data_IF_357213153980
#
_entry.id   IF_357213153980
#
_cell.length_a   1.000
_cell.length_b   1.000
_cell.length_c   1.000
_cell.angle_alpha   90.00
_cell.angle_beta   90.00
_cell.angle_gamma   90.00
#
_symmetry.space_group_name_H-M   'P 1'
#
loop_
_entity.id
_entity.type
_entity.pdbx_description
1 polymer ?
#
# COMPACT_ATOMS: atom_id res chain seq x y z
N UNK A 1 12.51 -18.96 -5.52
CA UNK A 1 11.68 -20.41 -5.37
C UNK A 1 10.22 -19.63 -4.48
N UNK A 2 10.40 -18.34 -3.86
CA UNK A 2 9.44 -17.70 -3.19
C UNK A 2 8.49 -17.16 -3.97
N UNK A 3 8.92 -16.33 -5.51
CA UNK A 3 7.82 -15.82 -6.00
C UNK A 3 7.02 -16.61 -6.71
N UNK A 4 6.91 -17.78 -6.63
CA UNK A 4 6.08 -18.90 -7.15
C UNK A 4 4.50 -19.12 -6.09
N UNK A 5 5.52 -19.08 -4.94
CA UNK A 5 3.82 -19.21 -3.93
C UNK A 5 3.25 -17.89 -3.42
N UNK A 6 3.88 -16.67 -3.79
CA UNK A 6 3.03 -15.72 -3.65
C UNK A 6 1.69 -15.55 -5.19
N UNK A 7 2.34 -15.59 -5.99
CA UNK A 7 0.97 -15.70 -7.58
C UNK A 7 0.17 -17.00 -6.97
N UNK A 8 0.45 -18.41 -6.82
CA UNK A 8 -0.22 -19.29 -6.37
C UNK A 8 -1.27 -18.96 -5.20
N UNK A 9 -0.91 -18.62 -4.51
CA UNK A 9 -1.46 -17.66 -2.99
C UNK A 9 -2.71 -17.03 -3.62
N UNK A 10 -2.22 -15.53 -4.51
CA UNK A 10 -2.95 -14.48 -4.64
C UNK A 10 -4.06 -15.25 -6.06
N UNK A 11 -3.47 -15.78 -7.10
CA UNK A 11 -4.37 -16.09 -8.55
C UNK A 11 -4.54 -17.87 -8.52
N UNK A 12 -2.99 -18.34 -8.73
CA UNK A 12 -3.33 -19.65 -9.44
C UNK A 12 -4.35 -20.88 -8.18
N UNK A 13 -4.30 -20.44 -6.95
CA UNK A 13 -4.81 -21.26 -6.51
C UNK A 13 -6.82 -21.42 -6.56
N UNK A 14 -7.02 -19.76 -7.47
CA UNK A 14 -8.72 -19.88 -7.87
C UNK A 14 -9.02 -20.74 -9.24
N UNK A 15 -8.14 -20.73 -10.37
CA UNK A 15 -7.58 -21.37 -11.18
C UNK A 15 -7.18 -23.04 -10.76
N UNK A 16 -6.75 -23.30 -10.25
CA UNK A 16 -6.40 -24.74 -10.24
C UNK A 16 -7.21 -25.54 -10.00
N UNK A 17 -7.19 -26.43 -10.37
CA UNK A 17 -8.48 -27.66 -10.43
C UNK A 17 -8.41 -28.96 -9.32
N UNK A 18 -9.68 -27.80 -7.74
CA UNK A 18 -9.56 -28.41 -6.64
C UNK A 18 -11.24 -28.95 -7.05
N UNK A 19 -11.58 -30.24 -6.49
CA UNK A 19 -12.79 -30.99 -6.55
C UNK A 19 -14.02 -29.93 -6.31
N UNK A 20 -13.31 -29.23 -4.88
CA UNK A 20 -14.69 -28.09 -4.31
C UNK A 20 -13.98 -26.86 -3.38
N UNK A 21 -14.29 -25.98 -2.98
CA UNK A 21 -13.55 -24.92 -2.56
C UNK A 21 -13.46 -25.18 -1.30
N UNK A 22 -13.84 -26.76 -0.60
CA UNK A 22 -13.55 -26.91 0.72
C UNK A 22 -12.07 -27.96 0.75
N UNK A 23 -12.01 -28.59 -0.49
CA UNK A 23 -10.41 -28.83 -0.72
C UNK A 23 -9.32 -27.77 -1.12
N UNK A 24 -9.79 -27.06 -1.32
CA UNK A 24 -9.03 -25.88 -1.83
C UNK A 24 -8.46 -25.14 -0.55
N UNK A 25 -9.31 -24.63 0.76
CA UNK A 25 -9.25 -24.14 2.06
C UNK A 25 -8.44 -25.10 2.49
N UNK A 26 -8.95 -26.74 2.77
CA UNK A 26 -8.16 -27.84 3.52
C UNK A 26 -6.58 -27.62 2.57
N UNK A 27 -6.16 -27.44 1.47
CA UNK A 27 -4.85 -27.33 0.67
C UNK A 27 -4.39 -26.36 1.68
N UNK A 28 -5.01 -25.12 1.77
CA UNK A 28 -4.62 -24.07 1.53
C UNK A 28 -3.83 -24.19 3.70
N UNK A 29 -4.71 -24.73 4.44
CA UNK A 29 -4.48 -24.84 5.85
C UNK A 29 -3.47 -25.91 6.22
N UNK A 30 -3.60 -26.72 5.36
CA UNK A 30 -2.37 -27.60 5.43
C UNK A 30 -1.14 -27.45 4.96
N UNK A 31 -0.68 -26.16 4.25
CA UNK A 31 0.23 -25.55 3.51
C UNK A 31 0.66 -24.59 4.84
N UNK A 32 -0.44 -23.85 5.45
CA UNK A 32 -0.25 -23.17 5.95
C UNK A 32 0.67 -24.04 7.66
N UNK A 33 0.23 -25.17 7.89
CA UNK A 33 0.14 -25.60 9.03
C UNK A 33 1.72 -26.31 8.90
N UNK A 34 1.94 -26.68 7.73
CA UNK A 34 3.36 -27.20 6.92
C UNK A 34 4.75 -26.14 6.93
N UNK A 35 4.44 -24.75 6.85
CA UNK A 35 5.02 -23.56 6.91
C UNK A 35 5.23 -23.22 8.49
N UNK A 36 4.26 -23.21 9.06
CA UNK A 36 4.56 -22.96 10.78
C UNK A 36 5.28 -23.85 11.31
N UNK A 37 5.18 -25.76 10.99
CA UNK A 37 5.75 -26.34 11.48
C UNK A 37 7.02 -26.48 11.21
N UNK A 38 7.22 -25.84 10.08
CA UNK A 38 9.10 -26.15 9.53
C UNK A 38 9.79 -25.07 9.91
N UNK A 39 9.38 -23.43 10.28
CA UNK A 39 9.56 -22.53 11.12
C UNK A 39 9.83 -22.89 12.40
N UNK A 40 9.24 -23.42 12.94
CA UNK A 40 9.19 -23.73 14.43
C UNK A 40 9.90 -25.11 14.82
N UNK A 41 10.39 -26.17 14.17
CA UNK A 41 10.81 -26.91 14.11
C UNK A 41 12.31 -26.57 13.58
N UNK A 42 12.56 -26.28 12.75
CA UNK A 42 14.13 -25.33 12.33
C UNK A 42 14.93 -25.05 13.32
N UNK A 43 16.20 -25.79 13.59
CA UNK A 43 17.11 -25.19 14.34
C UNK A 43 17.43 -23.61 13.64
N UNK A 44 16.99 -22.20 13.92
CA UNK A 44 16.72 -21.34 12.81
C UNK A 44 18.77 -20.95 12.84
N UNK A 45 19.05 -21.74 13.25
CA UNK A 45 21.07 -21.67 12.61
C UNK A 45 21.31 -20.17 13.58
N UNK A 46 22.15 -20.04 12.09
CA UNK A 46 22.65 -18.09 12.60
C UNK A 46 21.94 -17.36 12.73
N UNK A 47 21.52 -16.36 13.85
CA UNK A 47 20.54 -15.44 14.34
C UNK A 47 20.81 -14.48 13.10
N UNK A 48 22.19 -14.18 12.57
CA UNK A 48 22.69 -13.42 11.50
C UNK A 48 21.61 -13.41 9.95
N UNK A 49 21.80 -15.02 9.64
CA UNK A 49 21.26 -15.21 8.56
C UNK A 49 19.77 -15.28 8.79
N UNK A 50 19.01 -14.89 9.64
CA UNK A 50 17.76 -15.10 9.76
C UNK A 50 17.53 -13.73 9.80
N UNK A 51 17.86 -12.55 10.45
CA UNK A 51 18.20 -11.07 10.18
C UNK A 51 18.06 -10.81 8.83
N UNK A 52 19.14 -11.27 7.95
CA UNK A 52 19.26 -10.92 6.83
C UNK A 52 17.93 -11.51 5.92
N UNK A 53 17.69 -13.24 6.28
CA UNK A 53 16.53 -13.36 5.27
C UNK A 53 14.76 -12.26 5.89
N UNK A 54 14.54 -12.08 6.80
CA UNK A 54 13.27 -11.35 7.62
C UNK A 54 13.39 -10.00 7.39
N UNK A 55 14.53 -9.13 7.53
CA UNK A 55 14.57 -8.07 7.67
C UNK A 55 14.28 -7.46 6.19
N UNK A 56 14.31 -7.80 5.16
CA UNK A 56 13.52 -7.46 3.62
C UNK A 56 12.19 -7.33 4.27
N UNK A 57 11.65 -8.53 4.24
CA UNK A 57 10.18 -8.85 4.77
C UNK A 57 10.19 -8.16 5.49
N UNK A 58 10.56 -7.05 7.04
CA UNK A 58 10.06 -6.72 8.21
C UNK A 58 10.09 -5.16 6.98
N UNK A 59 10.94 -4.68 6.80
CA UNK A 59 11.23 -3.23 5.86
C UNK A 59 10.21 -3.49 4.96
N UNK A 60 9.70 -4.56 3.98
CA UNK A 60 8.55 -4.02 3.17
C UNK A 60 7.31 -4.30 3.98
N UNK A 61 6.83 -4.10 5.45
CA UNK A 61 6.01 -4.30 6.04
C UNK A 61 4.83 -5.81 5.37
N UNK A 62 5.42 -6.31 5.36
CA UNK A 62 5.13 -7.95 4.87
C UNK A 62 4.80 -8.61 6.11
N UNK A 63 5.57 -8.89 7.26
CA UNK A 63 5.75 -9.65 8.04
C UNK A 63 4.87 -9.03 9.44
N UNK A 64 3.99 -9.48 9.87
CA UNK A 64 2.74 -8.89 11.05
C UNK A 64 2.89 -9.57 12.36
N UNK A 65 3.42 -9.53 12.98
CA UNK A 65 3.13 -10.54 14.56
C UNK A 65 2.33 -10.06 15.62
N UNK A 66 1.59 -10.71 16.30
CA UNK A 66 0.80 -10.66 17.40
C UNK A 66 1.25 -11.50 18.31
N UNK A 67 1.17 -10.99 20.06
CA UNK A 67 1.09 -11.45 21.42
C UNK A 67 0.41 -10.98 21.83
N UNK A 68 -0.49 -12.00 22.81
CA UNK A 68 -1.41 -11.26 23.70
C UNK A 68 -0.18 -10.94 25.28
N UNK A 69 0.89 -11.18 25.04
CA UNK A 69 1.98 -10.97 26.21
C UNK A 69 2.19 -9.71 26.07
N UNK A 70 2.29 -9.05 27.00
CA UNK A 70 2.52 -7.30 27.24
C UNK A 70 3.49 -7.43 26.47
N UNK A 71 5.07 -8.03 27.43
CA UNK A 71 6.17 -7.95 27.39
C UNK A 71 7.25 -8.41 26.01
N UNK A 72 6.00 -9.45 25.28
CA UNK A 72 6.50 -9.34 23.94
C UNK A 72 5.60 -8.96 22.98
N UNK A 73 4.75 -8.24 23.17
CA UNK A 73 4.06 -7.13 22.38
C UNK A 73 4.37 -5.91 21.99
N UNK A 74 5.94 -5.57 23.34
CA UNK A 74 6.70 -4.53 23.30
C UNK A 74 7.88 -4.76 22.65
N UNK A 75 8.09 -6.21 22.61
CA UNK A 75 9.09 -6.07 21.97
C UNK A 75 9.17 -6.07 20.66
N UNK A 76 7.94 -6.59 19.54
CA UNK A 76 7.19 -6.94 18.65
C UNK A 76 7.33 -5.25 18.30
N UNK A 77 6.69 -4.51 18.98
CA UNK A 77 6.36 -3.03 18.37
C UNK A 77 7.95 -2.52 18.17
N UNK A 78 8.65 -2.32 19.20
CA UNK A 78 10.37 -1.71 18.65
C UNK A 78 10.90 -2.46 17.64
N UNK A 79 10.48 -4.04 17.18
CA UNK A 79 11.19 -4.23 16.06
C UNK A 79 10.01 -4.27 14.83
N UNK A 80 9.36 -3.33 14.98
CA UNK A 80 8.11 -2.38 14.06
C UNK A 80 7.45 -3.53 13.04
N UNK A 81 7.22 -4.65 13.98
CA UNK A 81 6.65 -6.19 13.28
C UNK A 81 5.29 -6.66 13.83
N UNK A 82 4.93 -5.41 14.53
CA UNK A 82 3.45 -5.65 15.26
C UNK A 82 1.98 -5.27 14.29
N UNK A 83 2.18 -4.66 13.13
CA UNK A 83 1.46 -4.37 12.42
C UNK A 83 0.95 -2.83 12.41
N UNK A 84 1.55 -1.93 13.73
CA UNK A 84 1.11 -0.53 13.90
C UNK A 84 1.63 0.34 12.31
N UNK A 85 1.42 1.46 12.25
CA UNK A 85 1.83 2.57 11.29
C UNK A 85 3.10 2.59 12.03
N UNK A 86 4.29 2.69 11.16
CA UNK A 86 5.62 2.74 11.23
C UNK A 86 5.54 4.35 12.48
N UNK A 87 6.43 4.34 13.41
CA UNK A 87 6.52 5.80 13.53
C UNK A 87 7.61 6.46 12.18
N UNK A 88 6.64 7.52 11.73
CA UNK A 88 7.31 8.36 11.01
C UNK A 88 8.48 9.26 11.38
N UNK A 89 8.88 9.52 12.49
CA UNK A 89 9.38 10.69 13.11
C UNK A 89 9.48 12.42 12.49
N UNK A 90 10.33 12.79 12.57
CA UNK A 90 10.02 14.14 12.69
C UNK A 90 9.79 14.55 10.81
N UNK A 91 9.03 15.44 10.58
CA UNK A 91 9.03 15.19 8.85
C UNK A 91 7.30 15.66 8.38
N UNK A 92 6.79 15.79 7.33
CA UNK A 92 5.43 15.62 6.88
C UNK A 92 5.78 14.29 6.11
N UNK A 93 4.52 13.63 6.29
CA UNK A 93 4.30 12.77 5.80
C UNK A 93 3.17 12.26 4.44
N UNK A 94 2.82 11.15 4.12
CA UNK A 94 2.51 11.15 2.48
C UNK A 94 2.35 9.63 2.32
N UNK A 95 1.42 9.04 2.45
CA UNK A 95 1.20 7.57 2.46
C UNK A 95 -0.25 7.89 1.66
N UNK A 96 -0.69 6.49 0.37
CA UNK A 96 -1.52 6.04 -0.08
C UNK A 96 -2.01 4.61 0.06
N UNK A 97 -3.24 4.46 0.50
CA UNK A 97 -3.77 2.58 1.11
C UNK A 97 -4.89 2.79 -0.13
N UNK A 98 -4.86 1.23 -0.94
CA UNK A 98 -6.05 0.95 -1.47
C UNK A 98 -6.75 -0.02 -0.85
N UNK A 99 -8.32 -0.33 -1.05
CA UNK A 99 -9.05 -0.92 -0.26
C UNK A 99 -10.03 -1.41 -1.26
N UNK A 100 -10.23 -2.58 -1.80
CA UNK A 100 -11.13 -2.92 -3.15
C UNK A 100 -12.49 -2.66 -2.60
N UNK A 101 -13.56 -2.28 -3.27
CA UNK A 101 -14.90 -2.66 -2.34
C UNK A 101 -16.02 -3.76 -3.40
N UNK A 102 -15.05 -4.97 -3.78
CA UNK A 102 -15.72 -5.83 -4.37
C UNK A 102 -15.20 -6.85 -4.12
N UNK A 103 -16.08 -8.31 -3.71
CA UNK A 103 -15.61 -9.43 -3.55
C UNK A 103 -14.86 -10.41 -4.20
N UNK A 104 -13.50 -9.67 -5.15
CA UNK A 104 -13.23 -10.32 -5.75
C UNK A 104 -11.48 -9.97 -5.71
N UNK A 105 -10.81 -10.58 -6.49
CA UNK A 105 -9.12 -10.48 -6.45
C UNK A 105 -8.53 -9.44 -7.53
N UNK A 106 -9.33 -8.41 -7.71
CA UNK A 106 -9.13 -7.38 -8.58
C UNK A 106 -7.73 -7.11 -8.26
N UNK A 107 -7.52 -6.54 -6.68
CA UNK A 107 -6.06 -6.03 -6.54
C UNK A 107 -4.98 -6.59 -7.04
N UNK A 108 -5.08 -8.18 -7.65
CA UNK A 108 -3.82 -8.56 -7.81
C UNK A 108 -3.54 -7.98 -9.77
N UNK A 109 -4.43 -6.97 -9.51
CA UNK A 109 -4.09 -6.70 -11.32
C UNK A 109 -4.04 -5.00 -11.55
N UNK A 110 -3.77 -4.46 -9.78
CA UNK A 110 -3.66 -3.27 -9.60
C UNK A 110 -2.28 -3.02 -9.62
N UNK A 111 -2.05 -1.55 -9.93
CA UNK A 111 -0.99 -0.91 -9.67
C UNK A 111 -0.70 0.63 -9.65
N UNK A 112 -0.15 1.14 -8.00
CA UNK A 112 -0.49 2.54 -7.90
C UNK A 112 0.82 3.19 -7.98
N UNK A 113 0.86 4.48 -8.97
CA UNK A 113 1.60 5.11 -8.99
C UNK A 113 1.32 6.88 -8.15
N UNK A 114 2.28 7.06 -7.65
CA UNK A 114 2.40 8.49 -6.88
C UNK A 114 2.91 9.10 -6.75
N UNK A 115 2.65 10.73 -7.33
CA UNK A 115 3.40 11.73 -8.09
C UNK A 115 3.04 13.03 -6.83
N UNK A 116 3.60 13.37 -5.86
CA UNK A 116 3.79 14.12 -5.39
C UNK A 116 4.98 15.74 -5.76
N UNK A 117 4.44 16.50 -6.20
CA UNK A 117 5.34 17.51 -6.57
C UNK A 117 5.01 19.01 -5.68
N UNK A 118 6.09 19.27 -4.95
CA UNK A 118 5.73 20.54 -4.25
C UNK A 118 7.16 21.27 -4.21
N UNK A 119 6.79 22.08 -3.97
CA UNK A 119 7.41 23.70 -3.85
C UNK A 119 7.29 24.43 -2.03
N UNK A 120 8.23 24.34 -1.42
CA UNK A 120 8.43 25.07 -0.51
C UNK A 120 8.79 26.45 -0.55
N UNK A 121 8.09 26.84 0.93
CA UNK A 121 8.93 28.58 0.99
C UNK A 121 9.42 28.49 2.80
N UNK A 122 11.01 28.39 2.45
CA UNK A 122 11.16 28.58 3.95
C UNK A 122 11.53 29.55 4.98
N UNK A 123 10.83 30.77 4.44
CA UNK A 123 11.00 32.12 5.31
C UNK A 123 9.83 31.91 5.76
N UNK A 124 8.72 31.48 5.23
CA UNK A 124 7.06 31.00 5.93
C UNK A 124 6.99 29.96 6.33
N UNK A 125 7.33 29.14 5.68
CA UNK A 125 7.98 27.43 6.35
C UNK A 125 6.38 26.87 5.64
N UNK A 126 6.04 27.53 4.34
CA UNK A 126 4.83 27.17 4.18
C UNK A 126 5.32 25.99 3.19
N UNK A 127 3.76 24.97 2.38
CA UNK A 127 4.34 24.49 1.41
C UNK A 127 3.25 24.23 0.40
N UNK A 128 3.04 23.99 -0.53
CA UNK A 128 2.04 24.17 -1.62
C UNK A 128 2.53 23.18 -3.06
N UNK A 129 1.60 22.58 -4.18
CA UNK A 129 1.71 22.38 -4.94
C UNK A 129 0.92 20.99 -5.50
N UNK A 130 1.41 19.98 -6.15
CA UNK A 130 -0.01 19.23 -6.16
C UNK A 130 0.42 17.56 -6.13
N UNK A 131 -0.81 16.43 -5.77
CA UNK A 131 -0.80 15.44 -5.47
C UNK A 131 -1.22 14.10 -6.89
N UNK A 132 -0.22 13.81 -7.49
CA UNK A 132 -1.35 12.64 -8.25
C UNK A 132 -1.22 11.42 -8.00
N UNK A 133 -2.72 10.60 -8.13
CA UNK A 133 -2.34 9.27 -7.85
C UNK A 133 -3.05 8.65 -8.95
N UNK A 134 -2.27 7.13 -9.64
CA UNK A 134 -2.57 6.80 -11.00
C UNK A 134 -2.99 5.20 -10.54
N UNK A 135 -3.91 4.99 -10.77
CA UNK A 135 -4.46 3.26 -10.39
C UNK A 135 -4.71 2.67 -11.70
N UNK A 136 -3.42 1.92 -11.83
CA UNK A 136 -3.91 0.95 -13.27
C UNK A 136 -4.51 0.19 -12.97
N UNK A 137 -5.45 -0.75 -14.00
CA UNK A 137 -5.69 -1.61 -13.79
C UNK A 137 -5.61 -2.95 -15.03
N UNK A 138 -4.47 -3.64 -15.01
CA UNK A 138 -4.32 -4.54 -15.73
C UNK A 138 -4.93 -5.81 -16.26
N UNK A 139 -6.30 -6.01 -15.51
CA UNK A 139 -7.17 -6.96 -15.95
C UNK A 139 -7.74 -6.97 -16.88
N UNK A 140 -8.12 -8.04 -17.62
CA UNK A 140 -8.63 -7.97 -19.10
C UNK A 140 -9.92 -8.65 -18.84
N UNK A 141 -11.17 -8.20 -19.98
CA UNK A 141 -12.14 -9.22 -19.80
C UNK A 141 -12.12 -10.49 -19.79
N UNK A 142 -10.88 -11.31 -20.52
CA UNK A 142 -10.77 -12.42 -20.56
C UNK A 142 -9.98 -13.61 -19.57
N UNK A 143 -9.34 -12.68 -18.35
CA UNK A 143 -9.70 -12.89 -17.44
C UNK A 143 -10.39 -13.99 -16.41
N UNK A 144 -10.23 -14.92 -15.78
CA UNK A 144 -10.83 -15.81 -15.00
C UNK A 144 -12.23 -14.75 -13.97
N UNK A 145 -13.30 -15.13 -14.33
CA UNK A 145 -14.38 -14.34 -13.61
C UNK A 145 -13.94 -14.34 -12.05
N UNK A 146 -13.79 -15.58 -11.65
CA UNK A 146 -13.55 -15.75 -10.10
C UNK A 146 -12.53 -14.47 -9.25
N UNK A 147 -11.54 -13.93 -10.50
CA UNK A 147 -10.60 -13.63 -10.27
C UNK A 147 -10.92 -11.82 -10.03
N UNK A 148 -11.48 -11.35 -11.06
CA UNK A 148 -11.90 -10.30 -11.63
C UNK A 148 -13.67 -9.51 -12.11
N UNK A 149 -14.31 -11.00 -11.11
CA UNK A 149 -15.55 -10.39 -11.85
C UNK A 149 -16.19 -9.63 -10.59
N UNK A 150 -17.33 -9.07 -10.96
CA UNK A 150 -18.15 -7.89 -10.16
C UNK A 150 -19.69 -8.11 -10.17
N UNK A 151 -20.14 -7.64 -9.54
CA UNK A 151 -21.59 -7.28 -9.70
C UNK A 151 -21.88 -6.56 -11.05
N UNK A 152 -22.63 -7.43 -11.97
CA UNK A 152 -23.14 -7.18 -13.54
C UNK A 152 -24.08 -6.24 -13.46
N UNK A 153 -24.77 -5.91 -12.32
CA UNK A 153 -25.50 -4.99 -12.37
C UNK A 153 -25.25 -3.48 -11.73
N UNK A 154 -24.17 -3.28 -11.54
CA UNK A 154 -23.26 -2.31 -11.02
C UNK A 154 -21.74 -2.51 -11.75
N UNK A 155 -21.50 -2.96 -12.06
CA UNK A 155 -19.93 -2.56 -13.33
C UNK A 155 -19.61 -4.08 -13.60
N UNK A 156 -19.46 -3.89 -15.03
CA UNK A 156 -19.15 -4.57 -15.91
C UNK A 156 -17.89 -5.31 -15.53
N UNK A 157 -17.16 -6.85 -16.00
CA UNK A 157 -16.54 -7.65 -15.38
C UNK A 157 -14.86 -6.86 -15.41
N UNK A 158 -13.99 -7.24 -14.63
CA UNK A 158 -12.95 -6.80 -14.74
C UNK A 158 -13.23 -5.15 -14.60
N UNK A 159 -13.99 -4.67 -14.13
CA UNK A 159 -14.08 -3.40 -13.19
C UNK A 159 -13.19 -3.41 -12.13
N UNK A 160 -12.22 -2.32 -11.38
CA UNK A 160 -11.71 -2.00 -10.61
C UNK A 160 -12.27 -1.12 -9.39
N UNK A 161 -12.71 -0.88 -8.67
CA UNK A 161 -13.53 -0.26 -7.61
C UNK A 161 -12.59 -0.31 -6.67
N UNK A 162 -12.45 1.00 -6.25
CA UNK A 162 -11.18 1.13 -4.89
C UNK A 162 -11.60 2.06 -4.36
N UNK A 163 -11.37 2.10 -2.66
CA UNK A 163 -11.23 3.35 -2.33
C UNK A 163 -9.64 3.66 -1.88
N UNK A 164 -9.36 4.24 -2.64
CA UNK A 164 -7.74 5.05 -2.18
C UNK A 164 -8.00 6.30 -0.84
N UNK A 165 -7.28 6.01 -0.17
CA UNK A 165 -7.59 6.58 1.17
C UNK A 165 -6.14 7.11 1.16
N UNK A 166 -5.81 8.50 1.24
CA UNK A 166 -4.29 9.69 1.27
C UNK A 166 -4.28 10.31 2.48
N UNK A 167 -3.23 9.61 3.05
CA UNK A 167 -2.72 10.29 4.62
C UNK A 167 -1.87 11.63 3.99
N UNK A 168 -2.52 12.47 4.73
CA UNK A 168 -1.20 14.12 5.04
C UNK A 168 -1.58 14.70 6.39
N UNK A 169 -0.66 15.31 6.65
CA UNK A 169 -0.95 16.39 7.48
C UNK A 169 -1.52 17.91 6.85
N UNK A 170 -1.24 17.72 5.47
CA UNK A 170 -1.53 18.77 4.50
C UNK A 170 -3.03 18.94 4.37
N UNK A 171 -3.47 20.11 4.03
CA UNK A 171 -4.86 20.31 3.11
C UNK A 171 -4.79 19.13 1.30
N UNK A 172 -5.70 18.97 1.53
CA UNK A 172 -6.17 18.75 -0.06
C UNK A 172 -7.28 19.52 -0.79
N UNK A 173 -6.99 20.15 -1.76
CA UNK A 173 -7.96 21.12 -2.16
C UNK A 173 -8.58 20.12 -3.58
N UNK A 174 -9.60 21.02 -4.21
CA UNK A 174 -10.30 20.44 -5.37
C UNK A 174 -9.47 19.08 -6.12
N UNK A 175 -10.20 18.47 -5.24
CA UNK A 175 -9.40 16.96 -5.57
C UNK A 175 -10.89 16.29 -6.45
N UNK A 176 -10.02 15.37 -7.87
CA UNK A 176 -10.88 15.17 -8.95
C UNK A 176 -10.18 13.26 -9.27
N UNK A 177 -11.49 13.08 -9.77
CA UNK A 177 -11.09 11.74 -10.65
C UNK A 177 -11.40 11.73 -11.95
N UNK A 178 -10.30 11.43 -12.85
CA UNK A 178 -10.32 11.56 -14.31
C UNK A 178 -10.68 12.98 -14.62
N UNK A 179 -10.32 14.07 -14.14
CA UNK A 179 -10.47 15.48 -14.11
C UNK A 179 -11.86 15.87 -13.89
N UNK A 180 -12.34 15.04 -13.24
CA UNK A 180 -13.92 15.60 -12.59
C UNK A 180 -14.05 16.06 -10.78
N UNK A 181 -14.31 16.81 -10.80
CA UNK A 181 -14.59 17.06 -9.05
C UNK A 181 -15.30 15.63 -8.08
N UNK A 182 -14.78 15.30 -7.06
CA UNK A 182 -15.41 14.36 -6.56
C UNK A 182 -15.66 14.91 -4.98
N UNK A 183 -16.60 14.27 -3.94
CA UNK A 183 -16.88 14.35 -3.06
C UNK A 183 -16.04 13.49 -2.48
N UNK A 184 -15.59 13.60 -1.33
CA UNK A 184 -14.43 13.28 -0.40
C UNK A 184 -14.67 12.97 0.83
N UNK A 185 -14.70 11.97 1.42
CA UNK A 185 -14.53 11.65 2.93
C UNK A 185 -13.50 12.45 3.78
N UNK A 186 -13.29 13.09 4.27
CA UNK A 186 -12.51 13.08 5.26
C UNK A 186 -12.53 13.09 6.71
N UNK A 187 -11.48 12.64 7.30
CA UNK A 187 -11.26 12.21 9.04
C UNK A 187 -9.98 12.37 9.74
N UNK A 188 -9.80 12.65 11.10
CA UNK A 188 -8.55 12.51 11.29
C UNK A 188 -8.24 10.70 11.83
N UNK A 189 -6.98 10.32 11.08
CA UNK A 189 -6.82 9.11 11.50
C UNK A 189 -5.62 8.76 12.06
N UNK A 190 -4.31 8.16 12.57
CA UNK A 190 -3.17 8.47 13.17
C UNK A 190 -2.35 9.91 12.77
N UNK A 191 -3.41 10.40 13.47
CA UNK A 191 -2.72 12.38 13.56
C UNK A 191 -2.63 13.01 12.53
N UNK A 192 -3.34 12.71 11.14
CA UNK A 192 -3.13 13.41 9.97
C UNK A 192 -4.52 13.45 9.67
N UNK A 193 -4.86 14.08 8.31
CA UNK A 193 -6.38 14.00 7.42
C UNK A 193 -6.01 12.17 6.81
N UNK A 194 -7.16 11.67 6.83
CA UNK A 194 -7.19 10.72 5.65
C UNK A 194 -8.35 11.06 4.79
N UNK A 195 -8.05 11.37 3.28
CA UNK A 195 -8.89 11.85 2.39
C UNK A 195 -9.23 10.32 1.64
N UNK A 196 -10.36 10.00 1.67
CA UNK A 196 -11.40 9.00 1.04
C UNK A 196 -11.76 9.19 -0.36
N UNK A 197 -11.03 8.70 -1.31
CA UNK A 197 -11.57 9.07 -3.04
C UNK A 197 -12.19 7.61 -3.48
N UNK A 198 -13.35 7.61 -3.97
CA UNK A 198 -13.39 6.07 -4.70
C UNK A 198 -13.16 6.56 -5.95
N UNK A 199 -12.47 5.63 -6.37
CA UNK A 199 -12.40 5.25 -7.92
C UNK A 199 -12.71 4.01 -8.87
N UNK A 200 -13.35 4.40 -9.79
CA UNK A 200 -13.47 2.96 -10.57
C UNK A 200 -13.04 2.79 -12.06
N UNK A 201 -11.88 1.97 -12.08
CA UNK A 201 -11.40 1.89 -13.20
C UNK A 201 -11.47 0.80 -14.01
N UNK A 202 -11.90 1.00 -15.48
CA UNK A 202 -12.46 -0.48 -16.18
C UNK A 202 -11.17 -1.35 -17.07
N UNK A 203 -11.15 -2.54 -17.14
CA UNK A 203 -9.82 -3.34 -17.86
C UNK A 203 -9.08 -3.11 -18.76
N UNK A 204 -7.95 -3.13 -18.13
CA UNK A 204 -6.78 -2.07 -19.23
C UNK A 204 -6.90 -0.71 -19.51
N UNK A 205 -7.43 0.13 -18.16
CA UNK A 205 -7.28 1.37 -18.10
C UNK A 205 -6.87 2.05 -17.30
N UNK A 206 -6.63 2.95 -16.91
CA UNK A 206 -6.19 4.13 -15.45
C UNK A 206 -7.13 4.68 -15.47
N UNK A 207 -7.08 4.87 -13.87
CA UNK A 207 -8.20 6.18 -13.48
C UNK A 207 -7.03 6.98 -12.80
N UNK A 208 -7.51 8.59 -13.28
CA UNK A 208 -6.40 9.10 -11.88
C UNK A 208 -6.68 9.88 -11.02
N UNK A 209 -6.51 10.26 -9.89
CA UNK A 209 -6.78 11.31 -8.88
C UNK A 209 -5.63 12.22 -8.27
N UNK A 210 -6.13 13.57 -9.18
CA UNK A 210 -5.09 14.80 -8.95
C UNK A 210 -5.96 15.70 -7.52
N UNK A 211 -4.95 16.46 -6.57
CA UNK A 211 -5.21 17.26 -5.93
C UNK A 211 -4.52 18.49 -5.86
N UNK A 212 -4.55 19.71 -5.27
CA UNK A 212 -4.37 20.96 -4.98
C UNK A 212 -3.91 20.09 -3.38
N UNK A 213 -2.39 20.73 -3.41
CA UNK A 213 -1.71 20.83 -1.84
C UNK A 213 -1.61 22.07 -1.32
N UNK A 214 -1.86 22.13 0.16
CA UNK A 214 -0.69 23.52 0.86
C UNK A 214 -1.15 23.04 2.30
N UNK A 215 0.07 23.58 2.88
CA UNK A 215 0.07 23.63 4.57
C UNK A 215 1.12 24.13 4.80
N UNK A 216 1.55 24.17 6.02
CA UNK A 216 2.92 24.25 6.59
C UNK A 216 3.73 23.26 6.96
N UNK A 217 4.79 23.37 6.73
CA UNK A 217 6.04 22.36 7.54
C UNK A 217 6.70 22.35 8.81
N UNK A 218 7.00 21.53 9.57
CA UNK A 218 8.27 21.64 10.45
C UNK A 218 9.61 21.58 9.66
N UNK A 219 10.67 22.23 10.04
CA UNK A 219 11.63 21.63 9.47
C UNK A 219 12.72 20.79 10.52
N UNK A 220 13.16 19.61 9.60
CA UNK A 220 14.05 18.78 10.26
C UNK A 220 15.31 19.16 9.97
N UNK A 221 16.31 19.48 11.05
CA UNK A 221 17.88 19.64 10.61
C UNK A 221 17.84 21.01 9.99
N UNK A 222 16.71 22.04 9.67
CA UNK A 222 16.79 23.31 9.18
C UNK A 222 15.64 23.33 7.36
N UNK A 223 15.36 21.92 7.50
CA UNK A 223 15.18 21.16 5.60
C UNK A 223 14.05 20.97 5.91
N UNK A 224 13.24 20.77 4.60
CA UNK A 224 12.25 20.45 4.32
C UNK A 224 12.26 18.52 4.47
N UNK A 225 11.42 17.86 5.39
CA UNK A 225 11.41 16.39 5.06
C UNK A 225 9.92 15.84 4.83
N UNK A 226 9.92 15.09 3.70
CA UNK A 226 8.78 14.03 3.32
C UNK A 226 9.43 12.58 3.69
N UNK A 227 8.42 11.65 4.16
CA UNK A 227 8.59 10.50 4.60
C UNK A 227 7.29 9.98 4.15
N UNK A 228 7.35 8.75 2.93
CA UNK A 228 6.84 8.16 2.42
C UNK A 228 6.83 6.63 3.19
N UNK A 229 6.06 6.15 3.94
CA UNK A 229 6.14 4.84 4.42
C UNK A 229 5.64 3.46 3.18
N UNK A 230 6.49 2.41 3.41
CA UNK A 230 5.88 1.62 2.64
C UNK A 230 4.62 1.00 3.62
N UNK A 231 4.14 0.64 2.56
CA UNK A 231 2.63 0.02 2.66
C UNK A 231 2.31 -1.49 1.89
N UNK A 232 1.72 -1.96 2.89
CA UNK A 232 1.72 -3.50 2.40
C UNK A 232 0.61 -3.82 1.10
N UNK A 233 1.04 -3.72 0.24
CA UNK A 233 0.21 -4.14 -1.44
C UNK A 233 0.27 -5.70 -1.92
N UNK A 234 -0.34 -5.62 -2.78
CA UNK A 234 -0.64 -6.72 -3.58
C UNK A 234 0.82 -6.45 -4.48
N UNK A 235 0.49 -5.43 -5.20
CA UNK A 235 1.81 -5.41 -6.17
C UNK A 235 1.96 -4.25 -5.73
N UNK A 236 3.57 -3.70 -5.42
CA UNK A 236 4.69 -3.00 -5.01
C UNK A 236 4.03 -1.50 -5.47
N UNK A 237 4.13 -0.26 -4.99
CA UNK A 237 3.44 0.71 -5.03
C UNK A 237 4.88 1.60 -5.70
N UNK A 238 4.63 2.72 -6.87
CA UNK A 238 5.85 3.26 -7.39
C UNK A 238 5.66 4.64 -6.41
N UNK A 239 6.48 5.72 -7.04
CA UNK A 239 6.53 7.04 -6.51
C UNK A 239 7.50 7.41 -7.19
N UNK A 240 7.38 8.76 -8.16
CA UNK A 240 8.43 9.80 -8.60
C UNK A 240 7.92 11.41 -7.62
N UNK A 241 8.58 11.35 -6.77
CA UNK A 241 8.52 12.39 -5.81
C UNK A 241 9.13 13.72 -6.75
N UNK A 242 9.06 14.71 -6.65
CA UNK A 242 9.43 16.11 -6.96
C UNK A 242 9.17 17.50 -5.48
N UNK A 243 10.63 17.71 -5.24
CA UNK A 243 10.87 18.71 -4.29
C UNK A 243 11.31 19.81 -4.21
N UNK A 244 10.79 21.05 -4.57
CA UNK A 244 11.75 22.78 -5.53
C UNK A 244 12.64 21.83 -6.45
N UNK A 245 11.97 20.74 -7.44
CA UNK A 245 12.57 20.81 -8.97
C UNK A 245 13.47 19.40 -8.62
N UNK A 246 13.81 18.93 -7.27
CA UNK A 246 14.79 17.93 -7.10
C UNK A 246 13.48 16.36 -7.36
N UNK A 247 13.71 15.33 -8.31
CA UNK A 247 12.81 14.55 -8.82
C UNK A 247 13.96 12.98 -7.82
N UNK A 248 13.31 12.53 -7.37
CA UNK A 248 13.81 10.74 -6.98
C UNK A 248 12.56 9.87 -7.35
N UNK A 249 12.89 9.04 -8.03
CA UNK A 249 11.69 8.01 -7.96
C UNK A 249 12.38 6.67 -7.37
N UNK A 250 10.86 6.00 -6.81
CA UNK A 250 11.11 4.92 -5.80
C UNK A 250 10.11 3.71 -6.07
N UNK A 251 10.36 2.83 -5.75
CA UNK A 251 9.47 1.28 -5.65
C UNK A 251 9.41 1.25 -4.32
N UNK A 252 8.39 0.94 -3.90
CA UNK A 252 8.08 0.81 -2.39
C UNK A 252 8.50 -0.57 -1.91
N UNK A 253 10.06 -0.99 -1.67
CA UNK A 253 10.22 -2.21 -1.20
C UNK A 253 10.52 -1.31 0.74
N UNK A 254 10.58 -0.18 1.19
CA UNK A 254 10.96 0.58 2.09
C UNK A 254 10.67 1.66 2.15
N UNK A 255 10.67 2.48 3.47
CA UNK A 255 10.37 3.25 3.50
C UNK A 255 10.99 4.68 2.64
N UNK A 256 10.53 5.99 2.04
CA UNK A 256 11.30 6.77 1.64
C UNK A 256 11.39 7.41 2.11
N UNK A 257 12.40 8.27 2.30
CA UNK A 257 12.93 9.99 2.83
C UNK A 257 13.12 10.69 2.17
N UNK A 258 12.78 12.01 1.70
CA UNK A 258 13.10 13.18 0.17
C UNK A 258 13.50 13.92 2.01
N UNK A 259 14.62 14.44 1.88
CA UNK A 259 15.04 16.00 2.60
C UNK A 259 15.62 17.07 1.57
N UNK A 260 15.04 18.33 1.86
CA UNK A 260 15.26 19.16 1.21
C UNK A 260 15.55 20.99 2.01
#
# INVERSE_FOLDING_TARGET
MLFRSYDFIVRDQYTASFATDDDRVEFLGNAVDAMVAALIQRDLGNPVELVDVLGGVVQANELSMWSPVVDEADVLHRLAVDGAVPALGDGDALWVTQHNLLTNKIDSFAQVHIEPTFVTDPASRSLRGTLTVTLTNDASADDPEVLVGSDPRRAPLGTMRELLTIYTEHTLDDIRVDGVPVAVGVQPEFGRHAYIVQVEVAPGAAGVVTASVSGSYRPVDGRYRLVMPVVAAVNPMTATVSVDGTVVEHTFSRTLVVAR
#
